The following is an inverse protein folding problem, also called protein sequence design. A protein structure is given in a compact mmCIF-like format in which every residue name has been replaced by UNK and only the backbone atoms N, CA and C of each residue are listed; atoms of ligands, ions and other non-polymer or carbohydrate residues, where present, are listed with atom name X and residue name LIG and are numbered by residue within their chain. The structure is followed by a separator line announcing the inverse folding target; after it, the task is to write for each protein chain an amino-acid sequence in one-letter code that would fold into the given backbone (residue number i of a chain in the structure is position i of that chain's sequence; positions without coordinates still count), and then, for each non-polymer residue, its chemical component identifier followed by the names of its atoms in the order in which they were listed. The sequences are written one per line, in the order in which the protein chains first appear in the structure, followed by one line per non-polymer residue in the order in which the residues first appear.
data_IF_429911924822
#
_entry.id   IF_429911924822
#
_cell.length_a   1.000
_cell.length_b   1.000
_cell.length_c   1.000
_cell.angle_alpha   90.00
_cell.angle_beta   90.00
_cell.angle_gamma   90.00
#
_symmetry.space_group_name_H-M   'P 1'
#
loop_
_entity.id
_entity.type
_entity.pdbx_description
1 polymer ?
#
# COMPACT_ATOMS: atom_id res chain seq x y z
N UNK A 1 -10.44 2.07 46.58
CA UNK A 1 -10.59 2.33 44.64
C UNK A 1 -11.94 1.79 43.89
N UNK A 2 -12.13 2.68 43.38
CA UNK A 2 -13.39 2.62 42.62
C UNK A 2 -13.88 1.98 41.47
N UNK A 3 -15.15 1.76 40.91
CA UNK A 3 -15.55 0.75 40.17
C UNK A 3 -14.68 1.44 38.64
N UNK A 4 -14.81 2.77 38.46
CA UNK A 4 -14.48 3.54 37.37
C UNK A 4 -12.97 2.93 37.18
N UNK A 5 -11.40 2.76 37.69
CA UNK A 5 -10.27 3.02 37.72
C UNK A 5 -10.79 1.60 37.59
N UNK A 6 -10.92 -0.11 37.80
CA UNK A 6 -11.08 -1.14 37.45
C UNK A 6 -11.70 -1.19 36.18
N UNK A 7 -13.03 -0.75 35.72
CA UNK A 7 -13.01 -0.90 34.12
C UNK A 7 -12.52 0.09 33.01
N UNK A 8 -11.82 0.93 33.97
CA UNK A 8 -10.57 1.63 32.84
C UNK A 8 -9.44 0.93 33.03
N UNK A 9 -8.64 0.23 33.70
CA UNK A 9 -7.81 -0.60 33.64
C UNK A 9 -8.39 -2.02 32.96
N UNK A 10 -9.68 -2.50 32.71
CA UNK A 10 -9.97 -3.69 32.06
C UNK A 10 -9.94 -3.09 30.47
N UNK A 11 -10.05 -2.09 30.16
CA UNK A 11 -10.81 -1.33 28.44
C UNK A 11 -9.49 -1.09 28.57
N UNK A 12 -8.73 -0.93 29.15
CA UNK A 12 -6.93 -0.59 28.75
C UNK A 12 -6.26 -1.90 28.11
N UNK A 13 -6.42 -2.86 28.67
CA UNK A 13 -5.91 -4.40 28.69
C UNK A 13 -6.30 -4.83 27.40
N UNK A 14 -7.39 -4.71 27.68
CA UNK A 14 -8.47 -5.50 26.25
C UNK A 14 -7.72 -4.87 24.79
N UNK A 15 -7.58 -3.36 24.77
CA UNK A 15 -7.39 -2.55 23.60
C UNK A 15 -5.79 -3.00 23.36
N UNK A 16 -5.00 -3.07 24.43
CA UNK A 16 -3.52 -3.83 24.26
C UNK A 16 -3.57 -5.30 23.51
N UNK A 17 -3.91 -5.79 24.29
CA UNK A 17 -4.97 -7.40 23.62
C UNK A 17 -4.83 -7.31 21.75
N UNK A 18 -5.77 -6.65 21.74
CA UNK A 18 -6.56 -6.61 20.12
C UNK A 18 -5.64 -5.74 19.08
N UNK A 19 -4.63 -4.64 19.88
CA UNK A 19 -3.38 -4.35 18.64
C UNK A 19 -2.69 -5.27 18.59
N UNK A 20 -2.29 -5.95 19.98
CA UNK A 20 -1.21 -7.15 19.45
C UNK A 20 -1.55 -8.08 18.76
N UNK A 21 -2.97 -8.59 18.51
CA UNK A 21 -3.53 -9.91 17.85
C UNK A 21 -3.45 -8.92 16.30
N UNK A 22 -3.75 -7.83 16.48
CA UNK A 22 -4.16 -7.71 14.84
C UNK A 22 -2.66 -7.52 14.47
N UNK A 23 -1.59 -7.03 15.07
CA UNK A 23 -0.09 -6.72 14.57
C UNK A 23 0.42 -8.06 14.17
N UNK A 24 0.35 -9.14 14.94
CA UNK A 24 0.57 -10.35 14.45
C UNK A 24 -0.31 -11.29 13.37
N UNK A 25 -1.49 -10.45 13.56
CA UNK A 25 -2.06 -11.71 12.65
C UNK A 25 -1.57 -11.13 11.37
N UNK A 26 -1.69 -9.88 11.31
CA UNK A 26 -1.56 -9.24 10.39
C UNK A 26 0.09 -9.34 9.39
N UNK A 27 1.24 -9.54 10.33
CA UNK A 27 2.37 -10.27 9.61
C UNK A 27 1.70 -11.55 9.37
N UNK A 28 1.22 -11.94 10.61
CA UNK A 28 1.16 -13.75 9.79
C UNK A 28 0.79 -13.83 8.46
N UNK A 29 -0.07 -13.03 7.61
CA UNK A 29 -0.85 -12.82 6.37
C UNK A 29 0.12 -11.58 5.53
N UNK A 30 0.98 -11.20 5.82
CA UNK A 30 2.10 -10.93 4.92
C UNK A 30 3.07 -11.58 4.80
N UNK A 31 3.67 -12.73 5.87
CA UNK A 31 4.32 -13.66 5.35
C UNK A 31 4.19 -14.73 4.92
N UNK A 32 2.77 -14.83 4.89
CA UNK A 32 2.30 -16.10 4.55
C UNK A 32 2.25 -15.66 2.67
N UNK A 33 1.28 -14.33 2.14
CA UNK A 33 1.39 -13.89 0.90
C UNK A 33 2.76 -13.89 0.21
N UNK A 34 3.94 -13.25 0.97
CA UNK A 34 5.23 -13.67 0.39
C UNK A 34 5.51 -14.73 0.05
N UNK A 35 5.55 -15.79 0.84
CA UNK A 35 5.64 -17.59 0.95
C UNK A 35 5.08 -17.66 -0.17
N UNK A 36 4.12 -17.29 -0.69
CA UNK A 36 2.90 -17.98 -1.88
C UNK A 36 3.59 -17.89 -3.48
N UNK A 37 3.77 -16.31 -3.18
CA UNK A 37 3.98 -15.80 -4.40
C UNK A 37 5.55 -15.58 -4.76
N UNK A 38 6.47 -16.64 -3.89
CA UNK A 38 8.54 -16.76 -3.99
C UNK A 38 8.39 -16.89 -5.70
N UNK A 39 7.79 -18.21 -5.88
CA UNK A 39 7.71 -18.84 -7.16
C UNK A 39 7.69 -17.55 -8.25
N UNK A 40 6.44 -17.30 -8.12
CA UNK A 40 6.21 -15.88 -9.16
C UNK A 40 7.41 -15.08 -9.13
N UNK A 41 7.86 -14.30 -7.84
CA UNK A 41 9.16 -13.28 -7.87
C UNK A 41 10.11 -14.21 -8.64
N UNK A 42 10.82 -15.33 -8.10
CA UNK A 42 11.98 -15.91 -9.05
C UNK A 42 12.23 -15.42 -10.29
N UNK A 43 10.83 -16.42 -10.80
CA UNK A 43 10.55 -16.59 -11.67
C UNK A 43 10.48 -14.99 -13.16
N UNK A 44 9.98 -13.99 -12.32
CA UNK A 44 9.25 -12.66 -12.72
C UNK A 44 10.11 -11.43 -12.62
N UNK A 45 10.53 -11.40 -11.44
CA UNK A 45 11.29 -10.29 -11.04
C UNK A 45 12.81 -10.33 -11.09
N UNK A 46 13.52 -11.39 -10.49
CA UNK A 46 14.72 -11.96 -10.64
C UNK A 46 15.49 -11.23 -12.04
N UNK A 47 15.41 -11.93 -12.88
CA UNK A 47 15.80 -11.73 -14.18
C UNK A 47 15.61 -10.01 -14.58
N UNK A 48 15.05 -9.64 -13.82
CA UNK A 48 14.67 -7.90 -14.31
C UNK A 48 16.23 -7.37 -13.82
N UNK A 49 16.76 -6.04 -14.66
CA UNK A 49 17.96 -5.77 -14.33
C UNK A 49 17.58 -4.74 -13.29
N UNK A 50 18.75 -4.49 -12.30
CA UNK A 50 19.03 -3.87 -11.18
C UNK A 50 18.73 -2.34 -10.94
N UNK A 51 18.89 -1.68 -12.18
CA UNK A 51 18.53 -0.33 -12.68
C UNK A 51 17.08 -0.27 -13.05
N UNK A 52 16.12 -1.11 -13.38
CA UNK A 52 14.99 -0.65 -13.61
C UNK A 52 14.11 -0.41 -11.88
N UNK A 53 13.44 0.52 -12.18
CA UNK A 53 12.73 1.29 -11.16
C UNK A 53 11.29 0.35 -10.68
N UNK A 54 10.93 -0.59 -11.20
CA UNK A 54 10.21 -1.46 -11.04
C UNK A 54 10.59 -2.45 -10.24
N UNK A 55 11.86 -2.76 -10.22
CA UNK A 55 12.53 -4.02 -9.65
C UNK A 55 12.74 -3.48 -7.98
N UNK A 56 13.28 -1.97 -7.95
CA UNK A 56 13.84 -1.33 -6.39
C UNK A 56 12.41 -1.28 -5.78
N UNK A 57 11.30 -0.96 -6.38
CA UNK A 57 10.05 -0.83 -5.96
C UNK A 57 9.49 -2.07 -5.81
N UNK A 58 9.51 -2.90 -6.30
CA UNK A 58 9.18 -4.36 -5.76
C UNK A 58 10.12 -4.99 -4.15
N UNK A 59 10.83 -4.81 -4.55
CA UNK A 59 11.97 -4.93 -3.28
C UNK A 59 11.93 -4.34 -2.17
N UNK A 60 11.17 -2.79 -2.30
CA UNK A 60 10.72 -2.22 -0.98
C UNK A 60 9.67 -2.65 -0.55
N UNK A 61 8.44 -2.83 -1.27
CA UNK A 61 7.02 -3.17 -0.95
C UNK A 61 7.18 -4.25 -0.53
N UNK A 62 8.29 -5.41 -0.39
CA UNK A 62 8.21 -6.78 -0.48
C UNK A 62 8.86 -7.10 1.07
N UNK A 63 10.38 -6.43 0.32
CA UNK A 63 11.48 -6.99 1.50
C UNK A 63 11.60 -5.94 3.03
N UNK A 64 11.30 -5.01 2.53
CA UNK A 64 11.53 -3.58 3.51
C UNK A 64 10.29 -3.70 4.22
N UNK A 65 9.08 -3.85 3.90
CA UNK A 65 8.19 -3.67 4.46
C UNK A 65 7.88 -4.84 5.60
N UNK A 66 8.65 -6.09 4.90
CA UNK A 66 8.33 -7.06 5.69
C UNK A 66 9.20 -7.27 6.47
N UNK A 67 10.43 -6.47 6.39
CA UNK A 67 11.32 -6.52 7.83
C UNK A 67 10.60 -5.52 8.63
N UNK A 68 10.35 -4.38 8.47
CA UNK A 68 9.67 -3.45 9.17
C UNK A 68 8.24 -3.85 10.31
N UNK A 69 7.51 -4.65 9.55
CA UNK A 69 6.29 -5.53 9.86
C UNK A 69 6.57 -6.44 11.07
N UNK A 70 8.26 -6.85 10.37
CA UNK A 70 8.47 -8.02 11.57
C UNK A 70 9.18 -7.67 12.75
N UNK A 71 9.90 -6.42 12.84
CA UNK A 71 10.15 -5.11 13.74
C UNK A 71 9.14 -4.75 14.86
N UNK A 72 8.09 -4.32 14.15
CA UNK A 72 6.81 -4.38 14.68
C UNK A 72 6.24 -5.45 15.65
N UNK A 73 5.95 -6.95 14.88
CA UNK A 73 5.33 -8.10 15.58
C UNK A 73 6.31 -8.33 16.84
N UNK A 74 7.79 -8.00 16.85
CA UNK A 74 8.75 -8.19 18.26
C UNK A 74 8.52 -7.31 18.93
N UNK A 75 8.95 -6.51 18.28
CA UNK A 75 8.74 -5.07 19.79
C UNK A 75 7.57 -4.36 20.16
N UNK A 76 6.13 -5.01 19.52
CA UNK A 76 4.76 -4.64 19.90
C UNK A 76 5.00 -5.25 21.45
N UNK A 77 5.20 -5.84 21.94
CA UNK A 77 5.13 -6.49 23.67
C UNK A 77 5.65 -5.28 24.34
N UNK A 78 7.10 -4.74 23.80
CA UNK A 78 7.48 -3.84 24.19
C UNK A 78 7.24 -2.73 24.31
N UNK A 79 6.34 -2.11 23.35
CA UNK A 79 5.99 -0.88 22.66
C UNK A 79 4.70 -0.69 23.66
N UNK A 80 4.05 -1.92 24.17
CA UNK A 80 2.88 -1.66 24.93
C UNK A 80 3.17 -2.27 26.65
N UNK A 81 3.84 -2.33 26.73
CA UNK A 81 4.37 -2.47 28.22
C UNK A 81 4.28 -1.79 29.77
N UNK A 82 4.18 -0.50 29.06
CA UNK A 82 4.01 1.03 29.57
C UNK A 82 5.75 1.07 30.01
N UNK A 83 6.51 0.82 29.51
CA UNK A 83 8.43 0.72 30.00
C UNK A 83 8.86 1.67 28.79
N UNK A 84 8.20 1.71 27.86
CA UNK A 84 9.42 2.01 26.55
C UNK A 84 9.25 3.92 26.92
N UNK A 85 10.71 3.58 26.29
CA UNK A 85 11.30 5.01 26.51
C UNK A 85 10.47 6.23 25.12
N UNK A 86 10.00 7.50 25.74
CA UNK A 86 9.86 8.11 25.23
C UNK A 86 10.32 8.28 23.62
N UNK A 87 11.80 7.90 23.20
CA UNK A 87 12.61 7.83 22.29
C UNK A 87 12.21 7.02 21.23
N UNK A 88 12.15 5.50 21.46
CA UNK A 88 11.57 4.64 21.13
C UNK A 88 10.02 4.28 20.49
N UNK A 89 9.15 4.67 21.83
CA UNK A 89 7.93 5.71 21.06
C UNK A 89 7.86 6.49 19.71
N UNK A 90 8.66 7.58 19.76
CA UNK A 90 8.37 8.58 19.00
C UNK A 90 9.47 7.94 17.56
N UNK A 91 10.48 7.09 17.88
CA UNK A 91 10.92 6.69 16.51
C UNK A 91 9.62 5.18 15.86
N UNK A 92 9.39 4.60 16.80
CA UNK A 92 8.23 3.77 16.25
C UNK A 92 7.08 4.72 15.51
N UNK A 93 6.34 6.09 16.03
CA UNK A 93 5.35 6.24 15.37
C UNK A 93 5.89 6.60 13.96
N UNK A 94 6.74 7.38 13.76
CA UNK A 94 7.53 7.78 12.44
C UNK A 94 8.08 7.23 11.92
N UNK A 95 8.43 5.82 11.93
CA UNK A 95 8.95 4.51 11.07
C UNK A 95 7.44 4.33 10.43
N UNK A 96 6.36 3.78 11.03
CA UNK A 96 5.41 3.48 10.69
C UNK A 96 4.42 4.08 9.49
N UNK A 97 4.59 5.48 10.24
CA UNK A 97 3.87 6.76 9.54
C UNK A 97 4.58 6.71 7.75
N UNK A 98 6.13 6.75 8.13
CA UNK A 98 6.92 6.41 7.15
C UNK A 98 6.71 5.82 6.00
N UNK A 99 6.80 3.85 7.02
CA UNK A 99 6.53 3.33 6.11
C UNK A 99 5.09 3.09 5.36
N UNK A 100 4.09 3.39 5.98
CA UNK A 100 2.64 3.71 5.45
C UNK A 100 2.63 4.42 4.04
N UNK A 101 3.18 5.58 3.92
CA UNK A 101 3.48 6.64 3.54
C UNK A 101 3.99 5.86 2.03
N UNK A 102 5.09 5.60 2.14
CA UNK A 102 6.14 5.06 1.29
C UNK A 102 4.90 3.98 0.56
N UNK A 103 5.06 3.19 1.01
CA UNK A 103 4.23 1.76 0.62
C UNK A 103 3.00 2.84 -0.16
N UNK A 104 2.22 3.12 0.45
CA UNK A 104 0.99 4.22 -0.19
C UNK A 104 1.15 4.93 -1.73
N UNK A 105 2.06 5.57 -1.33
CA UNK A 105 2.69 6.27 -2.75
C UNK A 105 3.07 5.35 -3.73
N UNK A 106 3.86 4.38 -3.55
CA UNK A 106 4.45 3.38 -3.99
C UNK A 106 2.86 2.38 -4.90
N UNK A 107 2.16 2.28 -4.47
CA UNK A 107 0.65 1.50 -4.61
C UNK A 107 -0.06 2.92 -6.08
N UNK A 108 0.05 3.83 -5.43
CA UNK A 108 -0.73 4.94 -6.00
C UNK A 108 0.03 5.57 -7.64
N UNK A 109 1.63 5.35 -7.35
CA UNK A 109 2.00 5.17 -8.42
C UNK A 109 2.14 4.00 -9.58
N UNK A 110 1.98 3.34 -8.91
CA UNK A 110 1.63 1.93 -10.23
C UNK A 110 0.49 2.00 -10.54
N UNK A 111 -1.14 2.34 -9.67
CA UNK A 111 -1.51 2.85 -10.85
C UNK A 111 -1.83 3.98 -11.16
N UNK A 112 -1.12 5.12 -11.04
CA UNK A 112 -1.10 6.45 -11.65
C UNK A 112 -0.31 5.84 -13.05
N UNK A 113 0.65 5.16 -13.15
CA UNK A 113 1.39 4.92 -14.74
C UNK A 113 0.27 3.97 -15.69
N UNK A 114 -0.54 3.00 -14.75
CA UNK A 114 -1.33 2.45 -15.65
C UNK A 114 -1.93 3.27 -16.23
N UNK A 115 -2.47 4.38 -15.31
CA UNK A 115 -3.79 5.30 -15.72
C UNK A 115 -3.49 6.05 -17.21
N UNK A 116 -1.90 6.39 -16.83
CA UNK A 116 -1.47 7.52 -17.91
C UNK A 116 -0.89 6.77 -18.78
N UNK A 117 -0.89 5.27 -19.24
CA UNK A 117 -1.15 4.47 -20.16
C UNK A 117 -2.26 4.20 -20.82
N UNK A 118 -3.08 4.14 -20.22
CA UNK A 118 -4.34 4.17 -20.74
C UNK A 118 -5.12 5.53 -21.38
N UNK A 119 -5.06 6.82 -20.97
CA UNK A 119 -5.09 7.80 -21.06
C UNK A 119 -3.99 8.42 -22.43
N UNK A 120 -3.99 7.55 -23.18
CA UNK A 120 -2.83 7.91 -24.41
C UNK A 120 -1.58 8.73 -24.11
N UNK A 121 -1.07 8.35 -22.83
CA UNK A 121 0.12 9.28 -21.97
C UNK A 121 -0.46 10.60 -22.30
N UNK A 122 -1.12 11.65 -21.66
CA UNK A 122 -1.79 13.03 -21.73
C UNK A 122 -1.10 13.36 -20.64
N UNK A 123 -0.04 14.66 -21.21
CA UNK A 123 0.19 14.93 -19.83
C UNK A 123 -0.25 15.54 -18.76
N UNK A 124 -1.35 16.29 -19.13
CA UNK A 124 -2.13 16.67 -18.07
C UNK A 124 -2.55 15.84 -16.95
N UNK A 125 -3.03 14.63 -17.57
CA UNK A 125 -3.12 13.37 -16.34
C UNK A 125 -2.05 13.25 -15.78
N UNK A 126 -0.73 12.58 -16.02
CA UNK A 126 0.42 12.63 -15.45
C UNK A 126 1.04 13.94 -14.35
N UNK A 127 0.11 15.32 -14.56
CA UNK A 127 0.76 16.14 -13.94
C UNK A 127 -0.33 16.78 -12.89
N UNK A 128 -2.00 16.02 -13.28
CA UNK A 128 -2.67 16.31 -11.96
C UNK A 128 -2.21 14.64 -10.93
N UNK A 129 -1.99 13.95 -11.26
CA UNK A 129 -1.47 12.62 -10.24
C UNK A 129 -0.51 12.95 -9.67
N UNK A 130 0.53 13.61 -10.32
CA UNK A 130 2.20 14.30 -9.68
C UNK A 130 1.62 15.45 -8.51
N UNK A 131 0.48 16.24 -8.77
CA UNK A 131 -0.03 17.33 -7.97
C UNK A 131 -0.65 16.55 -6.55
N UNK A 132 -1.70 15.82 -6.59
CA UNK A 132 -2.23 14.94 -5.99
C UNK A 132 -1.18 13.81 -4.79
N UNK A 133 -0.46 13.23 -5.71
CA UNK A 133 0.40 12.58 -5.02
C UNK A 133 1.22 13.63 -4.00
N UNK A 134 2.34 14.58 -5.14
CA UNK A 134 3.34 15.90 -4.00
C UNK A 134 1.74 16.15 -2.49
N UNK A 135 0.86 16.34 -2.75
CA UNK A 135 0.27 16.81 -1.77
C UNK A 135 -0.05 16.15 -0.70
N UNK A 136 -0.61 14.57 -1.06
CA UNK A 136 -0.55 14.06 0.39
C UNK A 136 1.25 13.73 0.80
N UNK A 137 2.43 13.94 0.15
CA UNK A 137 3.67 13.69 0.74
C UNK A 137 3.73 15.05 1.68
N UNK A 138 3.25 16.15 1.13
CA UNK A 138 2.98 17.34 2.32
C UNK A 138 2.43 17.54 3.36
N UNK A 139 1.29 16.79 3.05
CA UNK A 139 0.33 16.52 4.92
C UNK A 139 0.84 15.40 5.58
N UNK A 140 1.64 14.46 4.82
CA UNK A 140 2.64 13.43 5.83
C UNK A 140 3.90 14.64 6.29
N UNK A 141 4.23 15.41 5.70
CA UNK A 141 5.40 16.22 6.30
C UNK A 141 5.00 17.14 7.39
N UNK A 142 3.38 17.41 7.04
CA UNK A 142 2.92 18.63 8.45
C UNK A 142 2.30 17.67 9.65
N UNK A 143 1.99 16.33 8.96
CA UNK A 143 1.93 15.28 10.26
C UNK A 143 2.81 14.72 11.01
N UNK A 144 4.17 14.57 10.81
CA UNK A 144 4.67 14.10 11.15
C UNK A 144 5.84 15.81 12.19
N UNK A 145 5.50 16.66 11.74
CA UNK A 145 6.27 18.20 12.68
C UNK A 145 5.10 18.09 13.87
N UNK A 146 3.79 17.71 13.34
CA UNK A 146 2.71 17.70 14.68
C UNK A 146 2.55 16.84 15.14
N UNK A 147 3.09 15.73 15.32
CA UNK A 147 3.39 14.27 16.39
C UNK A 147 4.83 14.84 16.56
N UNK A 148 5.68 15.15 15.63
CA UNK A 148 7.08 15.11 17.08
C UNK A 148 7.15 16.39 17.68
N UNK A 149 5.99 17.88 17.53
CA UNK A 149 5.78 19.21 18.23
C UNK A 149 5.16 18.96 19.50
N UNK A 150 3.92 17.88 19.57
CA UNK A 150 2.75 17.90 20.20
C UNK A 150 2.37 17.19 21.07
N UNK A 151 3.05 15.73 20.60
CA UNK A 151 2.78 14.90 21.50
C UNK A 151 3.30 14.35 22.77
N UNK A 152 3.16 14.55 23.78
CA UNK A 152 3.73 14.23 25.26
C UNK A 152 3.20 12.06 25.18
N UNK A 153 4.47 11.59 24.85
CA UNK A 153 4.41 10.04 24.73
C UNK A 153 4.04 9.40 25.80
N UNK A 154 3.04 9.75 26.54
CA UNK A 154 2.57 8.66 27.86
C UNK A 154 2.99 7.32 28.00
N UNK A 155 3.22 6.33 28.66
CA UNK A 155 3.54 5.29 28.85
C UNK A 155 3.49 3.85 27.88
N UNK A 156 2.03 3.76 26.96
CA UNK A 156 1.97 3.49 26.31
C UNK A 156 2.16 3.99 24.86
N UNK A 157 3.15 3.19 24.04
CA UNK A 157 3.33 3.83 22.63
C UNK A 157 2.55 3.78 21.51
N UNK A 158 1.49 2.97 21.42
CA UNK A 158 0.50 2.79 20.41
C UNK A 158 -0.58 2.94 20.37
N UNK A 159 -0.98 3.49 21.49
CA UNK A 159 -2.22 3.97 22.01
C UNK A 159 -1.91 5.72 22.23
N UNK A 160 -2.34 6.30 21.67
CA UNK A 160 -2.19 7.69 21.98
C UNK A 160 -3.34 8.77 20.88
N UNK A 161 -4.31 9.37 22.36
CA UNK A 161 -5.38 10.25 21.19
C UNK A 161 -4.35 10.93 20.37
N UNK A 162 -5.02 10.93 18.86
CA UNK A 162 -4.21 12.03 17.77
C UNK A 162 -4.84 13.28 17.76
N UNK A 163 -3.98 14.27 18.09
CA UNK A 163 -4.16 16.02 18.05
C UNK A 163 -5.07 15.91 17.37
N UNK A 164 -6.36 16.81 17.60
CA UNK A 164 -7.54 17.22 16.54
C UNK A 164 -7.27 17.33 15.51
N UNK A 165 -6.09 18.19 15.38
CA UNK A 165 -5.30 18.56 13.94
C UNK A 165 -4.70 17.71 13.16
N UNK A 166 -4.48 16.51 13.82
CA UNK A 166 -3.84 15.21 12.94
C UNK A 166 -4.84 14.40 12.54
N UNK A 167 -6.13 14.40 13.56
CA UNK A 167 -7.60 13.69 12.96
C UNK A 167 -8.23 14.70 12.06
N UNK A 168 -8.62 15.70 11.80
CA UNK A 168 -8.21 16.65 10.65
C UNK A 168 -7.32 16.95 9.33
N UNK A 169 -6.33 15.96 9.29
CA UNK A 169 -5.45 16.16 7.96
C UNK A 169 -5.77 14.27 7.93
N UNK A 170 -5.98 13.84 8.69
CA UNK A 170 -5.87 12.25 8.86
C UNK A 170 -7.50 11.79 7.79
N UNK A 171 -8.16 12.83 7.86
CA UNK A 171 -9.41 12.76 6.89
C UNK A 171 -9.14 13.02 5.87
N UNK A 172 -8.20 14.35 5.43
CA UNK A 172 -8.25 14.70 3.71
C UNK A 172 -7.55 13.43 3.12
N UNK A 173 -6.43 12.65 3.76
CA UNK A 173 -5.70 11.62 2.87
C UNK A 173 -6.84 10.80 2.38
N UNK A 174 -7.74 10.36 2.59
CA UNK A 174 -8.48 9.45 2.22
C UNK A 174 -10.19 10.18 1.34
N UNK A 175 -9.79 11.36 1.63
CA UNK A 175 -10.53 12.21 0.22
C UNK A 175 -9.55 12.32 -0.61
N UNK A 176 -8.53 12.68 -0.87
CA UNK A 176 -8.07 13.14 -2.02
C UNK A 176 -7.51 11.65 -2.60
N UNK A 177 -6.92 10.18 -1.91
CA UNK A 177 -7.27 9.00 -2.45
C UNK A 177 -8.47 8.67 -3.02
N UNK A 178 -9.68 8.81 -2.39
CA UNK A 178 -11.24 8.34 -3.55
C UNK A 178 -10.81 8.94 -4.60
N UNK A 179 -10.73 10.56 -4.48
CA UNK A 179 -10.37 11.12 -5.80
C UNK A 179 -9.36 10.69 -7.04
N UNK A 180 -8.62 10.62 -6.64
CA UNK A 180 -6.95 9.64 -7.54
C UNK A 180 -7.53 8.27 -8.06
N UNK A 181 -7.54 7.37 -6.81
CA UNK A 181 -8.12 6.47 -7.33
C UNK A 181 -9.41 6.23 -8.12
N UNK A 182 -10.52 6.85 -8.03
CA UNK A 182 -12.00 6.91 -8.14
C UNK A 182 -11.64 7.29 -9.75
N UNK A 183 -10.92 8.31 -9.85
CA UNK A 183 -10.78 9.08 -11.14
C UNK A 183 -10.13 8.23 -12.05
N UNK A 184 -9.31 7.38 -11.57
CA UNK A 184 -8.34 6.40 -12.83
C UNK A 184 -9.26 5.15 -13.05
N UNK A 185 -9.96 4.89 -11.94
CA UNK A 185 -11.10 3.77 -12.26
C UNK A 185 -12.08 3.83 -12.99
N UNK A 186 -12.93 5.07 -12.85
CA UNK A 186 -13.81 5.87 -13.52
C UNK A 186 -13.37 5.56 -15.02
N UNK A 187 -12.30 5.71 -15.45
CA UNK A 187 -12.52 5.99 -16.96
C UNK A 187 -11.61 4.61 -17.03
N UNK A 188 -11.10 3.78 -16.66
CA UNK A 188 -10.60 2.38 -16.33
C UNK A 188 -11.93 1.82 -17.30
N UNK A 189 -13.09 2.00 -16.09
CA UNK A 189 -14.66 1.34 -16.60
C UNK A 189 -14.77 1.98 -17.71
N UNK A 190 -14.93 3.45 -17.88
CA UNK A 190 -15.35 3.86 -19.05
C UNK A 190 -14.59 3.46 -20.57
N UNK A 191 -13.22 3.12 -20.37
CA UNK A 191 -12.62 2.57 -21.46
C UNK A 191 -12.92 1.15 -21.95
N UNK A 192 -13.24 0.52 -20.90
CA UNK A 192 -13.96 -0.52 -21.19
C UNK A 192 -15.29 -0.90 -21.82
N UNK A 193 -15.96 -0.12 -21.47
CA UNK A 193 -17.66 0.16 -21.91
C UNK A 193 -17.18 0.53 -23.62
N UNK A 194 -16.55 1.56 -23.53
CA UNK A 194 -16.29 1.93 -24.87
C UNK A 194 -15.66 1.14 -26.23
N UNK A 195 -15.29 -0.69 -25.65
CA UNK A 195 -14.84 -1.37 -26.91
C UNK A 195 -13.54 -1.39 -26.66
N UNK A 196 -12.66 -0.78 -26.12
CA UNK A 196 -11.07 -1.10 -25.72
C UNK A 196 -10.91 -1.89 -24.80
N UNK A 197 -11.65 -2.78 -23.97
CA UNK A 197 -11.79 -4.09 -23.05
C UNK A 197 -11.45 -5.46 -23.54
N UNK A 198 -11.79 -5.79 -24.93
CA UNK A 198 -12.17 -6.53 -26.05
C UNK A 198 -10.44 -7.41 -25.69
N UNK A 199 -9.41 -7.08 -25.66
CA UNK A 199 -8.21 -7.75 -25.05
C UNK A 199 -7.86 -7.88 -23.85
N UNK A 200 -8.01 -9.33 -23.62
CA UNK A 200 -8.29 -10.26 -22.33
C UNK A 200 -7.54 -9.55 -21.69
N UNK A 201 -5.68 -9.00 -22.12
CA UNK A 201 -5.03 -8.44 -21.24
C UNK A 201 -5.02 -7.24 -20.52
N UNK A 202 -5.87 -6.06 -21.04
CA UNK A 202 -6.41 -5.04 -20.69
C UNK A 202 -7.50 -5.30 -19.63
N UNK A 203 -8.19 -6.22 -19.80
CA UNK A 203 -9.44 -6.85 -18.67
C UNK A 203 -8.43 -7.42 -17.22
N UNK A 204 -7.42 -8.13 -17.61
CA UNK A 204 -7.14 -8.66 -16.34
C UNK A 204 -5.86 -8.11 -15.39
N UNK A 205 -5.70 -6.57 -16.32
CA UNK A 205 -5.18 -5.76 -15.54
C UNK A 205 -5.98 -4.48 -14.88
N UNK A 206 -6.98 -3.96 -15.58
CA UNK A 206 -7.78 -3.44 -14.82
C UNK A 206 -8.64 -3.84 -13.48
N UNK A 207 -8.52 -5.20 -13.62
CA UNK A 207 -9.59 -6.00 -12.61
C UNK A 207 -8.67 -6.02 -11.06
N UNK A 208 -7.25 -6.18 -11.48
CA UNK A 208 -6.01 -5.78 -10.12
C UNK A 208 -6.18 -4.66 -10.19
N UNK A 209 -6.50 -3.75 -10.54
CA UNK A 209 -6.06 -2.14 -10.20
C UNK A 209 -7.48 -2.14 -9.78
N UNK A 210 -8.55 -2.25 -9.90
CA UNK A 210 -10.40 -2.17 -9.65
C UNK A 210 -10.29 -3.44 -8.13
N UNK A 211 -9.90 -4.31 -7.96
CA UNK A 211 -9.37 -4.97 -6.65
C UNK A 211 -8.78 -4.17 -5.62
N UNK A 212 -7.56 -3.76 -5.66
CA UNK A 212 -6.38 -3.07 -5.12
C UNK A 212 -7.28 -1.73 -4.63
N UNK A 213 -7.81 -0.84 -5.25
CA UNK A 213 -8.93 0.01 -5.26
C UNK A 213 -9.74 -0.33 -3.82
N UNK A 214 -10.68 -0.76 -4.69
CA UNK A 214 -11.61 -1.12 -3.61
C UNK A 214 -11.49 -1.43 -2.40
N UNK A 215 -10.10 -2.62 -1.82
CA UNK A 215 -9.80 -2.50 -0.83
C UNK A 215 -9.03 -1.40 0.00
N UNK A 216 -8.59 -0.67 -0.27
CA UNK A 216 -8.06 0.72 0.03
C UNK A 216 -9.10 1.57 0.23
N UNK A 217 -10.35 1.69 -0.20
CA UNK A 217 -11.17 2.47 0.04
C UNK A 217 -11.83 1.65 1.35
N UNK A 218 -12.09 0.46 1.33
CA UNK A 218 -13.03 -0.26 2.46
C UNK A 218 -11.75 -0.30 3.67
N UNK A 219 -10.29 -0.07 3.76
CA UNK A 219 -9.80 0.31 4.69
C UNK A 219 -9.63 1.55 5.00
N UNK A 220 -9.16 2.28 4.08
CA UNK A 220 -9.36 4.09 4.57
C UNK A 220 -10.84 4.23 4.98
N UNK A 221 -12.11 4.21 4.51
CA UNK A 221 -13.53 4.05 5.44
C UNK A 221 -13.89 3.55 6.53
N UNK A 222 -13.04 2.28 6.50
CA UNK A 222 -12.50 2.02 8.19
C UNK A 222 -12.02 3.34 9.06
N UNK A 223 -10.86 3.46 8.70
CA UNK A 223 -10.00 4.53 9.05
C UNK A 223 -10.59 5.53 9.42
N UNK A 224 -11.30 6.21 8.37
CA UNK A 224 -12.29 7.19 9.43
C UNK A 224 -13.10 6.88 10.15
N UNK A 225 -14.09 5.71 9.99
CA UNK A 225 -15.23 5.35 11.07
C UNK A 225 -14.20 5.74 11.92
N UNK A 226 -13.17 4.60 12.52
CA UNK A 226 -13.01 4.75 13.68
C UNK A 226 -11.98 5.66 14.27
N UNK A 227 -11.54 6.73 13.54
CA UNK A 227 -10.88 8.20 14.36
C UNK A 227 -11.82 9.05 14.27
N UNK A 228 -13.11 9.00 13.67
CA UNK A 228 -14.38 10.02 13.81
C UNK A 228 -15.38 9.80 15.48
N UNK A 229 -15.15 7.86 15.22
CA UNK A 229 -15.09 7.82 17.25
C UNK A 229 -14.25 7.90 18.25
N UNK A 230 -13.38 8.25 18.08
CA UNK A 230 -12.10 8.39 18.55
C UNK A 230 -11.76 7.02 19.22
N UNK A 231 -11.57 5.92 18.62
CA UNK A 231 -11.20 4.29 18.78
C UNK A 231 -9.77 4.16 18.78
N UNK A 232 -9.03 4.06 20.19
CA UNK A 232 -7.94 4.01 20.15
C UNK A 232 -7.68 2.08 18.68
N UNK A 233 -8.24 1.78 18.73
CA UNK A 233 -8.10 0.51 17.98
C UNK A 233 -8.12 0.98 16.27
N UNK A 234 -8.28 2.06 15.91
CA UNK A 234 -7.68 2.52 14.55
C UNK A 234 -6.12 2.84 14.32
N UNK A 235 -5.33 2.54 15.40
CA UNK A 235 -4.17 1.71 15.11
C UNK A 235 -3.60 0.25 14.62
N UNK A 236 -5.02 -0.33 14.39
CA UNK A 236 -4.58 -1.85 13.90
C UNK A 236 -4.89 -2.01 12.65
N UNK A 237 -5.41 -0.89 12.16
CA UNK A 237 -5.70 -0.88 10.76
C UNK A 237 -4.73 -0.55 9.42
N UNK A 238 -3.49 0.09 10.70
CA UNK A 238 -2.03 0.60 10.42
C UNK A 238 -1.24 -0.50 9.84
N UNK A 239 -1.52 -1.58 10.92
CA UNK A 239 -0.32 -3.01 10.49
C UNK A 239 -1.25 -3.70 9.56
N UNK A 240 -2.74 -3.73 8.97
CA UNK A 240 -3.46 -4.18 7.81
C UNK A 240 -2.83 -3.86 6.78
N UNK A 241 -3.25 -2.04 6.79
CA UNK A 241 -2.45 -1.21 5.33
C UNK A 241 -1.31 -1.82 5.04
N UNK A 242 -0.64 -1.78 5.88
CA UNK A 242 1.26 -2.42 5.35
C UNK A 242 1.19 -3.62 4.97
N UNK A 243 0.51 -4.60 5.24
CA UNK A 243 0.23 -5.69 4.44
C UNK A 243 -0.32 -6.03 3.34
N UNK A 244 -1.56 -5.69 3.32
CA UNK A 244 -2.46 -5.11 2.20
C UNK A 244 -1.84 -4.25 1.14
N UNK A 245 -1.31 -3.36 1.23
CA UNK A 245 -0.54 -2.47 0.27
C UNK A 245 1.08 -2.93 -0.10
N UNK A 246 1.18 -3.84 0.55
CA UNK A 246 2.64 -4.99 0.36
C UNK A 246 1.72 -5.92 -0.69
N UNK A 247 0.80 -6.72 -0.46
CA UNK A 247 0.54 -8.23 -1.11
C UNK A 247 -0.26 -7.53 -2.53
N UNK A 248 -1.15 -6.44 -2.19
CA UNK A 248 -1.55 -5.55 -3.58
C UNK A 248 -0.32 -5.01 -4.50
N UNK A 249 0.49 -4.54 -4.13
CA UNK A 249 1.63 -3.52 -4.75
C UNK A 249 2.86 -4.44 -5.49
N UNK A 250 2.60 -5.62 -5.30
CA UNK A 250 3.46 -6.62 -5.47
C UNK A 250 3.02 -7.85 -6.71
N UNK A 251 1.42 -7.84 -6.32
CA UNK A 251 0.77 -8.33 -7.42
C UNK A 251 0.29 -7.52 -8.37
N UNK A 252 0.10 -6.55 -8.54
CA UNK A 252 0.50 -5.16 -8.96
C UNK A 252 1.71 -5.51 -9.90
N UNK A 253 3.23 -5.10 -9.47
CA UNK A 253 3.99 -5.61 -10.29
C UNK A 253 4.20 -6.65 -11.07
N UNK A 254 4.11 -7.25 -10.41
CA UNK A 254 4.18 -8.91 -10.87
C UNK A 254 3.72 -9.52 -12.18
N UNK A 255 2.26 -9.20 -11.91
CA UNK A 255 0.99 -9.32 -12.96
C UNK A 255 1.85 -8.16 -14.14
N UNK A 256 2.20 -7.10 -14.20
CA UNK A 256 2.67 -6.23 -15.07
C UNK A 256 3.39 -7.37 -15.52
N UNK A 257 4.84 -7.33 -14.96
CA UNK A 257 6.29 -8.20 -15.46
C UNK A 257 6.14 -9.30 -16.13
N UNK A 258 4.64 -10.79 -15.66
CA UNK A 258 3.93 -11.18 -17.04
C UNK A 258 3.48 -10.53 -17.94
N UNK A 259 3.34 -9.85 -17.71
CA UNK A 259 2.36 -9.79 -19.28
C UNK A 259 3.35 -9.43 -20.46
N UNK A 260 4.10 -8.14 -19.37
CA UNK A 260 5.48 -7.67 -21.00
C UNK A 260 5.96 -8.88 -21.58
N UNK A 261 6.46 -10.32 -20.79
CA UNK A 261 7.42 -11.02 -21.34
C UNK A 261 6.10 -11.85 -21.81
N UNK A 262 4.98 -12.21 -21.66
CA UNK A 262 3.81 -13.26 -22.29
C UNK A 262 3.99 -12.28 -24.16
N UNK A 263 3.95 -11.27 -24.31
CA UNK A 263 3.64 -9.83 -25.26
C UNK A 263 4.78 -9.65 -26.51
N UNK A 264 6.32 -10.05 -25.71
CA UNK A 264 7.57 -10.38 -25.53
C UNK A 264 8.10 -11.49 -26.42
N UNK A 265 7.31 -12.59 -25.70
CA UNK A 265 7.50 -14.01 -26.70
C UNK A 265 6.52 -14.14 -27.63
N UNK A 266 5.67 -13.52 -27.80
CA UNK A 266 4.67 -13.75 -28.78
C UNK A 266 4.87 -13.02 -30.05
N UNK A 267 5.73 -11.74 -29.74
CA UNK A 267 6.42 -10.64 -30.71
C UNK A 267 7.89 -11.52 -30.97
N UNK A 268 8.33 -12.17 -30.44
CA UNK A 268 9.63 -13.04 -30.96
C UNK A 268 9.38 -14.25 -32.00
N UNK A 269 8.29 -15.00 -31.58
CA UNK A 269 7.78 -16.38 -32.40
C UNK A 269 6.91 -15.62 -33.64
N UNK A 270 6.43 -14.57 -33.55
CA UNK A 270 5.97 -13.61 -35.01
C UNK A 270 7.04 -13.57 -36.05
N UNK A 271 8.24 -13.16 -34.89
CA UNK A 271 8.99 -12.77 -35.73
C UNK A 271 10.08 -13.48 -36.43
N UNK A 272 10.20 -14.66 -35.84
CA UNK A 272 11.38 -15.89 -36.11
C UNK A 272 10.14 -16.73 -37.55
N UNK A 273 8.59 -16.99 -37.07
CA UNK A 273 7.88 -17.15 -38.40
C UNK A 273 7.57 -16.45 -39.89
N UNK A 274 8.18 -15.37 -39.34
CA UNK A 274 8.38 -14.33 -40.82
C UNK A 274 9.48 -14.26 -41.32
N UNK A 275 10.70 -14.95 -40.64
CA UNK A 275 12.03 -14.98 -41.10
C UNK A 275 11.97 -16.51 -41.70
N UNK A 276 11.40 -17.69 -41.39
CA UNK A 276 10.82 -18.59 -41.88
C UNK A 276 10.69 -19.07 -43.33
N UNK A 277 9.17 -18.13 -43.15
CA UNK A 277 8.77 -17.62 -44.70
C UNK A 277 9.50 -17.12 -45.83
N UNK A 278 10.28 -16.15 -45.23
CA UNK A 278 11.12 -15.57 -46.14
C UNK A 278 12.58 -15.89 -46.68
N UNK A 279 12.74 -17.16 -45.91
CA UNK A 279 13.59 -18.18 -46.33
C UNK A 279 13.42 -19.66 -47.07
N UNK A 280 12.29 -19.65 -47.38
CA UNK A 280 11.60 -20.74 -48.34
C UNK A 280 11.49 -19.82 -50.03
N UNK A 281 13.11 -20.03 -50.40
CA UNK A 281 12.60 -19.65 -52.32
C UNK A 281 12.14 -21.00 -52.96
N UNK A 282 11.36 -19.97 -53.45
CA UNK A 282 10.10 -20.58 -55.20
C UNK A 282 11.07 -22.14 -55.40
N UNK A 283 10.33 -23.04 -55.49
CA UNK A 283 10.71 -24.66 -56.09
C UNK A 283 9.94 -24.53 -56.55
#
# INVERSE_FOLDING_TARGET
MTTDSVTFFQSHTECVRDVRTHCLASFVLHVWDTTLTFGDEVEHIWPVPWKSPTKLMYLFLRHISLIIHGVYAFSISHLTSGYASASACSLSVILGVVTIQVLHTCVEYLLAKRAYALFNKSRYVAILLGLLIAAEVVNMCISISDVTSGVSFETVCVIFPAPKKTTTFGIIVPITQTILVGSIVFKSVLARCSGWGRTPLVSLLIREGLVTYLLMTILFGFAVIWCLREDERAVSLVFWSMSIMSTCGCRLITNTEKLGRNQGRHTSLLLTTQIEVFESPIS
#
